data_IF_430886502960
#
_entry.id   IF_430886502960
#
_cell.length_a   1.000
_cell.length_b   1.000
_cell.length_c   1.000
_cell.angle_alpha   90.00
_cell.angle_beta   90.00
_cell.angle_gamma   90.00
#
_symmetry.space_group_name_H-M   'P 1'
#
loop_
_entity.id
_entity.type
_entity.pdbx_description
1 polymer ?
#
# COMPACT_ATOMS: atom_id res chain seq x y z
N UNK A 1 -12.35 -7.95 -14.48
CA UNK A 1 -11.24 -8.48 -13.57
C UNK A 1 -11.44 -8.40 -12.12
N UNK A 2 -10.28 -9.31 -11.61
CA UNK A 2 -10.24 -9.86 -10.23
C UNK A 2 -9.03 -9.12 -9.63
N UNK A 3 -9.37 -8.13 -8.77
CA UNK A 3 -7.80 -7.52 -7.61
C UNK A 3 -8.22 -8.11 -6.31
N UNK A 4 -7.08 -8.85 -5.86
CA UNK A 4 -7.20 -9.28 -4.92
C UNK A 4 -6.06 -7.89 -3.79
N UNK A 5 -6.90 -7.12 -2.41
CA UNK A 5 -6.63 -6.59 -1.42
C UNK A 5 -5.70 -7.42 -0.37
N UNK A 6 -4.87 -7.20 -0.07
CA UNK A 6 -4.28 -7.45 0.91
C UNK A 6 -4.41 -7.08 2.10
N UNK A 7 -4.75 -6.51 3.05
CA UNK A 7 -4.13 -6.61 4.67
C UNK A 7 -3.87 -6.84 5.45
N UNK A 8 -2.53 -6.03 6.13
CA UNK A 8 -1.30 -6.52 7.19
C UNK A 8 -1.47 -6.70 8.06
N UNK A 9 -2.93 -6.41 8.69
CA UNK A 9 -2.99 -7.30 10.14
C UNK A 9 -4.91 -8.18 9.72
N UNK A 10 -4.71 -8.94 10.80
CA UNK A 10 -5.49 -10.26 10.85
C UNK A 10 -7.11 -9.63 10.99
N UNK A 11 -8.13 -10.63 9.86
CA UNK A 11 -9.45 -10.03 9.92
C UNK A 11 -9.89 -9.16 10.66
N UNK A 12 -9.52 -9.98 12.42
CA UNK A 12 -10.78 -9.42 13.11
C UNK A 12 -10.29 -7.96 13.47
N UNK A 13 -9.09 -7.81 14.09
CA UNK A 13 -8.48 -6.47 13.77
C UNK A 13 -8.37 -5.34 12.75
N UNK A 14 -9.23 -5.58 11.58
CA UNK A 14 -9.25 -4.54 10.36
C UNK A 14 -10.54 -4.27 9.67
N UNK A 15 -11.31 -4.50 10.55
CA UNK A 15 -13.07 -4.35 10.29
C UNK A 15 -12.87 -2.93 9.72
N UNK A 16 -12.85 -2.20 10.84
CA UNK A 16 -13.42 -0.66 10.84
C UNK A 16 -12.50 -0.36 9.63
N UNK A 17 -11.00 -0.27 9.76
CA UNK A 17 -10.50 0.17 8.40
C UNK A 17 -10.44 -0.74 6.77
N UNK A 18 -11.11 -1.69 7.10
CA UNK A 18 -11.40 -2.79 5.86
C UNK A 18 -13.04 -1.67 5.53
N UNK A 19 -13.82 -1.45 6.24
CA UNK A 19 -14.87 -0.75 5.43
C UNK A 19 -14.41 0.89 4.93
N UNK A 20 -13.54 1.29 5.16
CA UNK A 20 -13.15 2.09 5.14
C UNK A 20 -12.45 2.40 3.60
N UNK A 21 -11.68 1.05 3.49
CA UNK A 21 -10.79 0.87 1.99
C UNK A 21 -12.15 0.39 0.71
N UNK A 22 -12.97 -0.48 1.37
CA UNK A 22 -14.34 -0.95 0.59
C UNK A 22 -14.81 0.46 0.13
N UNK A 23 -14.89 1.32 0.98
CA UNK A 23 -15.77 2.55 0.79
C UNK A 23 -14.83 3.39 -0.31
N UNK A 24 -14.35 3.52 -0.31
CA UNK A 24 -12.84 4.06 -1.18
C UNK A 24 -12.52 3.55 -2.68
N UNK A 25 -12.38 2.23 -2.38
CA UNK A 25 -12.20 1.45 -3.32
C UNK A 25 -13.19 1.50 -4.61
N UNK A 26 -14.58 1.19 -3.99
CA UNK A 26 -15.49 1.48 -4.79
C UNK A 26 -16.25 2.53 -5.40
N UNK A 27 -15.79 4.07 -5.07
CA UNK A 27 -15.66 4.97 -5.66
C UNK A 27 -14.93 4.95 -6.89
N UNK A 28 -14.15 4.36 -6.74
CA UNK A 28 -12.85 4.79 -8.00
C UNK A 28 -12.54 3.60 -8.98
N UNK A 29 -12.91 2.28 -8.43
CA UNK A 29 -12.93 1.00 -9.20
C UNK A 29 -13.55 1.18 -10.62
N UNK A 30 -13.27 0.68 -11.54
CA UNK A 30 -13.78 0.42 -13.01
C UNK A 30 -15.02 -0.37 -12.12
N UNK A 31 -16.53 -0.32 -13.39
CA UNK A 31 -17.79 -1.21 -13.16
C UNK A 31 -17.11 -2.51 -13.47
N UNK A 32 -16.13 -3.20 -14.11
CA UNK A 32 -15.91 -4.40 -14.55
C UNK A 32 -14.62 -4.93 -13.52
N UNK A 33 -14.72 -4.14 -12.16
CA UNK A 33 -13.16 -4.71 -11.16
C UNK A 33 -13.90 -5.19 -10.14
N UNK A 34 -14.24 -6.51 -9.77
CA UNK A 34 -13.80 -7.43 -8.67
C UNK A 34 -13.08 -6.91 -7.77
N UNK A 35 -13.50 -6.84 -6.64
CA UNK A 35 -12.56 -6.50 -5.32
C UNK A 35 -12.67 -7.68 -4.65
N UNK A 36 -11.79 -8.67 -3.83
CA UNK A 36 -11.75 -9.32 -3.26
C UNK A 36 -10.78 -8.86 -2.09
N UNK A 37 -10.99 -9.31 -0.18
CA UNK A 37 -10.10 -9.06 0.67
C UNK A 37 -9.47 -10.26 0.81
N UNK A 38 -7.81 -10.58 1.43
CA UNK A 38 -7.23 -11.46 2.23
C UNK A 38 -6.56 -10.46 3.30
N UNK A 39 -6.73 -11.21 4.19
CA UNK A 39 -5.90 -11.21 5.89
C UNK A 39 -4.40 -11.98 5.86
N UNK A 40 -3.78 -11.12 6.29
CA UNK A 40 -2.15 -11.84 6.87
C UNK A 40 -3.08 -12.51 8.40
N UNK A 41 -2.39 -13.85 8.97
CA UNK A 41 -3.01 -14.75 9.44
C UNK A 41 -2.57 -14.34 11.20
N UNK A 42 -1.06 -13.65 10.86
CA UNK A 42 -0.46 -13.87 11.92
C UNK A 42 -0.27 -12.14 12.97
N UNK A 43 -0.06 -11.35 12.28
CA UNK A 43 -0.06 -10.11 12.76
C UNK A 43 -1.03 -8.56 12.98
N UNK A 44 -0.99 -8.92 14.90
CA UNK A 44 -2.26 -8.91 15.62
C UNK A 44 -1.99 -7.13 16.04
N UNK A 45 -1.36 -6.32 15.65
CA UNK A 45 -1.23 -5.48 16.15
C UNK A 45 -0.96 -4.12 15.08
N UNK A 46 -1.56 -2.82 14.87
CA UNK A 46 -1.16 -2.08 14.00
C UNK A 46 -0.05 -1.05 14.57
N UNK A 47 0.49 -1.39 15.40
CA UNK A 47 1.85 -0.54 16.10
C UNK A 47 3.22 -1.35 15.85
N UNK A 48 2.82 -2.90 15.60
CA UNK A 48 3.90 -3.83 14.68
C UNK A 48 4.35 -3.37 13.50
N UNK A 49 3.63 -2.73 12.81
CA UNK A 49 3.94 -2.55 11.62
C UNK A 49 4.43 -1.33 10.97
N UNK A 50 5.21 -0.60 12.15
CA UNK A 50 6.12 0.18 12.10
C UNK A 50 7.48 -0.41 11.93
N UNK A 51 7.89 -1.36 12.94
CA UNK A 51 8.95 -2.52 13.66
C UNK A 51 9.38 -3.06 12.40
N UNK A 52 11.10 -2.89 12.39
CA UNK A 52 11.85 -3.55 11.30
C UNK A 52 11.56 -5.16 11.46
N UNK A 53 11.51 -5.94 12.27
CA UNK A 53 11.83 -7.09 12.91
C UNK A 53 9.93 -7.70 12.35
N UNK A 54 9.13 -7.33 13.04
CA UNK A 54 7.57 -7.91 12.82
C UNK A 54 7.68 -7.36 10.96
N UNK A 55 7.94 -6.26 10.36
CA UNK A 55 7.75 -5.92 8.76
C UNK A 55 8.40 -7.28 8.34
N UNK A 56 9.79 -7.56 8.70
CA UNK A 56 10.37 -8.73 8.00
C UNK A 56 9.27 -9.83 8.49
N UNK A 57 8.90 -10.43 9.29
CA UNK A 57 7.96 -11.20 9.72
C UNK A 57 6.19 -11.21 8.42
N UNK A 58 6.12 -9.83 8.91
CA UNK A 58 4.73 -9.95 7.88
C UNK A 58 4.83 -9.60 6.61
N UNK A 59 6.05 -9.82 6.19
CA UNK A 59 6.36 -9.75 4.02
C UNK A 59 5.95 -11.29 3.99
N UNK A 60 6.47 -12.19 4.58
CA UNK A 60 6.20 -13.25 4.36
C UNK A 60 4.95 -13.83 4.61
N UNK A 61 3.77 -13.31 5.07
CA UNK A 61 2.62 -13.79 5.45
C UNK A 61 1.54 -12.74 4.26
N UNK A 62 2.29 -11.83 3.39
CA UNK A 62 1.96 -10.78 2.97
C UNK A 62 2.13 -11.86 1.30
N UNK A 63 3.08 -12.14 1.26
CA UNK A 63 4.11 -12.96 0.00
C UNK A 63 3.07 -14.13 -0.09
N UNK A 64 2.87 -14.91 1.15
CA UNK A 64 1.22 -15.58 0.75
C UNK A 64 0.19 -15.84 0.52
N UNK A 65 -0.13 -14.57 1.29
CA UNK A 65 -1.62 -14.26 0.46
C UNK A 65 -1.58 -13.63 -0.45
N UNK A 66 -0.35 -13.25 -1.54
CA UNK A 66 -0.35 -12.42 -2.68
C UNK A 66 0.04 -14.39 -3.73
N UNK A 67 0.22 -15.28 -3.18
CA UNK A 67 0.76 -16.49 -4.11
C UNK A 67 -0.97 -17.12 -3.92
N UNK A 68 -1.57 -17.38 -2.79
CA UNK A 68 -2.84 -17.80 -2.53
C UNK A 68 -3.80 -16.98 -3.56
N UNK A 69 -3.67 -15.94 -3.95
CA UNK A 69 -4.48 -15.21 -4.96
C UNK A 69 -4.32 -14.94 -6.00
N UNK A 70 -3.35 -15.17 -6.57
CA UNK A 70 -2.88 -15.79 -8.11
C UNK A 70 -3.47 -17.16 -7.86
N UNK A 71 -3.24 -18.24 -6.92
CA UNK A 71 -3.65 -19.28 -7.68
C UNK A 71 -5.34 -19.42 -7.61
N UNK A 72 -5.87 -18.80 -6.25
CA UNK A 72 -7.86 -18.30 -6.93
C UNK A 72 -7.87 -17.51 -7.88
N UNK A 73 -7.36 -17.22 -8.85
CA UNK A 73 -7.81 -16.47 -10.40
C UNK A 73 -7.66 -15.06 -10.14
N UNK A 74 -7.06 -14.23 -9.29
CA UNK A 74 -6.85 -13.54 -8.82
C UNK A 74 -6.45 -12.84 -10.16
N UNK A 75 -6.49 -11.41 -10.89
CA UNK A 75 -5.78 -10.54 -12.07
C UNK A 75 -4.58 -9.82 -11.78
N UNK A 76 -5.23 -9.42 -10.04
CA UNK A 76 -3.39 -8.24 -9.88
C UNK A 76 -3.72 -8.24 -8.20
N UNK A 77 -2.94 -7.97 -7.53
CA UNK A 77 -2.63 -7.68 -6.18
C UNK A 77 -2.29 -6.26 -5.45
N UNK A 78 -2.98 -5.89 -4.70
CA UNK A 78 -2.98 -4.86 -4.19
C UNK A 78 -2.44 -4.91 -2.84
N UNK A 79 -1.51 -4.60 -1.96
CA UNK A 79 -1.21 -4.63 -0.53
C UNK A 79 -2.10 -2.97 0.26
N UNK A 80 -3.18 -3.24 0.96
CA UNK A 80 -3.48 -2.04 1.66
C UNK A 80 -2.24 -1.54 2.99
N UNK A 81 -1.46 -1.25 2.40
CA UNK A 81 -0.67 -0.92 3.51
C UNK A 81 0.06 0.12 3.01
N UNK A 82 0.79 1.58 2.61
CA UNK A 82 1.57 2.42 2.74
C UNK A 82 3.16 2.05 3.15
N UNK A 83 3.22 1.07 3.86
CA UNK A 83 4.73 0.34 3.41
C UNK A 83 5.25 -1.01 2.69
N UNK A 84 4.51 -0.89 1.74
CA UNK A 84 4.44 -2.02 0.47
C UNK A 84 5.19 -3.12 0.72
N UNK A 85 4.85 -3.68 2.18
CA UNK A 85 5.51 -5.06 2.48
C UNK A 85 5.14 -6.02 1.71
N UNK A 86 6.61 -6.50 1.32
CA UNK A 86 6.49 -7.83 0.71
C UNK A 86 6.58 -7.78 -0.75
N UNK A 87 6.04 -6.62 -1.48
CA UNK A 87 5.59 -6.44 -2.52
C UNK A 87 6.89 -6.04 -3.81
N UNK A 88 8.08 -6.05 -3.21
CA UNK A 88 9.48 -6.59 -4.28
C UNK A 88 9.65 -8.61 -4.06
N UNK A 89 9.48 -8.96 -3.22
CA UNK A 89 9.59 -10.62 -2.92
C UNK A 89 8.92 -10.58 -3.50
N UNK A 90 7.35 -10.62 -3.65
CA UNK A 90 6.11 -11.02 -4.15
C UNK A 90 6.49 -11.28 -5.88
N UNK A 91 6.77 -10.08 -6.21
CA UNK A 91 7.09 -9.47 -8.40
C UNK A 91 8.12 -10.93 -8.38
N UNK A 92 8.90 -11.53 -7.66
CA UNK A 92 9.54 -13.12 -7.91
C UNK A 92 9.11 -14.16 -7.75
N UNK A 93 8.15 -14.21 -7.64
CA UNK A 93 6.67 -15.52 -7.73
C UNK A 93 6.06 -15.49 -8.42
N UNK A 94 5.22 -14.08 -8.72
CA UNK A 94 3.73 -14.02 -9.10
C UNK A 94 3.98 -13.87 -10.85
N UNK A 95 3.11 -14.55 -11.64
CA UNK A 95 3.00 -14.33 -13.20
C UNK A 95 1.24 -13.24 -12.83
N UNK A 96 0.76 -12.39 -11.86
CA UNK A 96 -0.14 -11.37 -11.94
C UNK A 96 0.88 -10.33 -11.36
N UNK A 97 0.11 -9.03 -11.48
CA UNK A 97 0.89 -7.71 -11.04
C UNK A 97 0.61 -7.66 -9.57
N UNK A 98 1.67 -7.60 -9.03
CA UNK A 98 1.73 -7.13 -7.46
C UNK A 98 2.23 -5.32 -7.59
N UNK A 99 1.07 -4.77 -6.39
CA UNK A 99 1.16 -3.21 -6.62
C UNK A 99 1.48 -2.89 -5.42
N UNK A 100 2.55 -2.05 -4.88
CA UNK A 100 2.71 -1.16 -4.04
C UNK A 100 1.79 0.24 -3.53
N UNK A 101 1.00 0.48 -2.54
CA UNK A 101 -0.07 1.98 -3.09
C UNK A 101 1.06 3.25 -2.64
N UNK A 102 2.25 2.99 -2.24
CA UNK A 102 2.77 3.91 -1.72
C UNK A 102 4.23 4.01 -2.99
N UNK A 103 4.60 2.83 -3.37
CA UNK A 103 5.23 3.61 -4.56
C UNK A 103 4.82 3.84 -6.00
N UNK A 104 3.22 3.33 -6.25
CA UNK A 104 2.41 3.91 -6.92
C UNK A 104 2.50 5.45 -6.78
N UNK A 105 1.88 5.54 -5.56
CA UNK A 105 1.13 7.42 -5.21
C UNK A 105 2.70 8.26 -5.13
N UNK A 106 4.22 7.47 -5.23
CA UNK A 106 4.83 8.59 -4.72
C UNK A 106 5.75 8.59 -6.81
N UNK A 107 5.52 7.43 -7.80
CA UNK A 107 5.69 7.77 -9.21
C UNK A 107 4.23 8.70 -10.17
N UNK A 108 3.18 8.86 -9.27
CA UNK A 108 2.02 9.27 -9.86
C UNK A 108 2.15 11.04 -9.49
N UNK A 109 2.88 11.25 -8.05
CA UNK A 109 3.16 12.52 -7.24
C UNK A 109 4.20 13.25 -8.04
N UNK A 110 4.96 12.58 -8.82
CA UNK A 110 5.59 13.16 -9.67
C UNK A 110 5.10 13.72 -10.85
N UNK A 111 3.82 13.85 -11.60
CA UNK A 111 3.12 14.33 -12.58
C UNK A 111 2.68 15.48 -12.06
N UNK A 112 1.65 15.68 -11.02
CA UNK A 112 1.47 16.88 -9.89
C UNK A 112 2.26 17.70 -9.71
N UNK A 113 3.55 17.41 -9.14
CA UNK A 113 4.10 18.60 -8.84
C UNK A 113 5.60 18.09 -9.15
N UNK A 114 6.63 19.31 -8.41
CA UNK A 114 7.95 18.91 -8.98
C UNK A 114 8.66 18.64 -7.24
N UNK A 115 7.87 19.32 -6.30
CA UNK A 115 8.17 18.88 -4.77
C UNK A 115 7.10 18.23 -3.87
N UNK A 116 7.73 17.04 -3.47
CA UNK A 116 6.46 16.22 -2.53
C UNK A 116 6.88 16.25 -1.14
N UNK A 117 5.68 16.75 -0.92
CA UNK A 117 5.51 16.28 0.78
C UNK A 117 4.77 14.87 1.00
N UNK A 118 5.32 14.65 2.26
CA UNK A 118 4.61 13.30 2.94
C UNK A 118 4.25 13.30 4.42
N UNK A 119 2.79 12.97 4.27
CA UNK A 119 2.05 13.41 5.34
C UNK A 119 1.98 12.19 6.37
N UNK A 120 2.33 11.44 7.30
CA UNK A 120 1.74 9.98 7.97
C UNK A 120 1.87 10.13 9.03
N UNK A 121 1.42 9.02 9.96
CA UNK A 121 1.16 9.03 11.26
C UNK A 121 2.27 9.27 12.39
N UNK A 122 1.90 9.78 13.30
CA UNK A 122 2.70 10.34 14.43
C UNK A 122 3.79 9.41 15.08
N UNK A 123 4.25 8.39 14.43
CA UNK A 123 5.67 7.45 14.60
C UNK A 123 6.85 8.02 13.73
N UNK A 124 7.94 8.07 14.14
CA UNK A 124 9.58 8.76 14.40
C UNK A 124 9.93 7.44 12.61
N UNK A 125 10.06 6.31 13.46
CA UNK A 125 10.26 5.15 12.42
C UNK A 125 9.58 4.82 11.25
N UNK A 126 8.28 5.76 11.24
CA UNK A 126 7.80 5.71 10.29
C UNK A 126 7.40 6.62 9.32
N UNK A 127 7.82 7.71 9.94
CA UNK A 127 8.64 9.21 8.73
C UNK A 127 9.84 8.80 8.51
N UNK A 128 11.12 8.10 9.34
CA UNK A 128 12.17 7.64 8.42
C UNK A 128 11.79 6.32 7.46
N UNK A 129 10.93 5.86 7.10
CA UNK A 129 10.77 4.66 6.63
C UNK A 129 9.95 5.69 5.41
N UNK A 130 9.16 6.45 5.31
CA UNK A 130 8.68 6.99 4.33
C UNK A 130 9.94 8.22 3.41
N UNK A 131 10.92 8.14 3.83
CA UNK A 131 11.96 9.09 3.54
C UNK A 131 13.01 7.44 2.56
N UNK A 132 12.72 6.42 3.39
CA UNK A 132 13.76 5.33 2.84
C UNK A 132 12.57 5.40 1.41
N UNK A 133 11.75 5.17 1.82
CA UNK A 133 10.99 4.50 0.16
C UNK A 133 10.82 5.74 -0.63
N UNK A 134 10.68 6.91 -0.31
CA UNK A 134 11.10 8.12 -1.40
C UNK A 134 12.22 7.59 -2.06
N UNK A 135 13.33 7.65 -1.61
CA UNK A 135 14.63 7.54 -1.53
C UNK A 135 14.70 6.18 -2.73
N UNK A 136 14.14 4.81 -2.39
CA UNK A 136 14.37 3.63 -3.00
C UNK A 136 13.30 3.98 -4.45
N UNK A 137 12.05 4.51 -4.44
CA UNK A 137 11.41 5.33 -5.47
C UNK A 137 12.36 5.90 -6.42
N UNK A 138 13.39 6.61 -5.94
CA UNK A 138 14.75 7.52 -6.90
C UNK A 138 14.07 8.87 -7.10
N UNK A 139 13.29 9.24 -6.08
CA UNK A 139 12.51 10.73 -5.76
C UNK A 139 13.33 11.18 -4.83
N UNK A 140 14.82 10.91 -3.84
CA UNK A 140 14.68 11.72 -2.57
C UNK A 140 15.36 13.65 -2.92
N UNK A 141 15.50 13.75 -4.41
CA UNK A 141 15.69 15.14 -5.05
C UNK A 141 14.63 15.81 -4.85
N UNK A 142 13.51 15.28 -5.20
CA UNK A 142 11.87 15.66 -5.14
C UNK A 142 11.64 15.68 -3.85
N UNK A 143 11.84 15.12 -2.59
CA UNK A 143 11.09 15.40 -1.44
C UNK A 143 11.60 16.40 -0.80
N UNK A 144 10.12 17.08 -0.11
CA UNK A 144 10.10 18.43 0.45
C UNK A 144 10.30 17.87 1.99
N UNK A 145 10.13 16.88 2.17
CA UNK A 145 10.46 16.52 3.53
C UNK A 145 8.90 15.51 4.29
N UNK A 146 8.80 15.04 4.93
CA UNK A 146 7.84 14.15 5.96
C UNK A 146 7.41 15.00 6.90
N UNK A 147 6.00 14.94 7.04
CA UNK A 147 5.17 15.52 8.39
C UNK A 147 4.72 14.36 8.86
N UNK A 148 4.29 14.14 10.37
CA UNK A 148 3.76 13.47 10.87
C UNK A 148 2.41 14.19 10.91
N UNK A 149 1.14 13.56 11.86
CA UNK A 149 0.20 13.93 12.05
C UNK A 149 0.19 14.28 13.87
N UNK A 150 -0.26 15.69 14.21
CA UNK A 150 -0.04 15.77 15.36
C UNK A 150 -1.22 14.48 16.84
N UNK A 151 -1.63 13.66 16.35
CA UNK A 151 -2.64 12.69 16.74
C UNK A 151 -1.68 11.58 16.79
N UNK A 152 -1.78 11.15 18.20
CA UNK A 152 -0.93 9.62 18.10
C UNK A 152 -1.71 8.43 17.51
N UNK A 153 -0.32 7.78 17.37
CA UNK A 153 -1.20 6.64 15.63
C UNK A 153 -1.58 5.72 16.97
N UNK A 154 -2.20 5.54 17.94
CA UNK A 154 -3.30 4.24 19.04
C UNK A 154 -4.71 5.24 18.58
N UNK A 155 -4.47 6.44 18.74
CA UNK A 155 -6.07 7.13 18.75
C UNK A 155 -6.69 7.67 17.22
N UNK A 156 -5.60 7.71 16.44
CA UNK A 156 -5.98 7.91 14.86
C UNK A 156 -6.57 6.53 14.51
N UNK A 157 -5.97 5.64 14.72
CA UNK A 157 -6.17 4.25 14.22
C UNK A 157 -7.13 3.53 14.65
N UNK A 158 -7.69 3.87 15.72
CA UNK A 158 -8.71 3.09 16.38
C UNK A 158 -10.31 4.68 16.36
N UNK A 159 -9.55 5.40 16.96
CA UNK A 159 -11.22 6.80 17.31
C UNK A 159 -11.24 7.37 15.72
N UNK A 160 -10.25 7.32 15.39
CA UNK A 160 -10.14 7.95 13.47
C UNK A 160 -10.81 7.59 12.83
N UNK A 161 -11.34 6.15 12.96
CA UNK A 161 -11.89 5.07 11.73
C UNK A 161 -13.52 5.92 12.28
N UNK A 162 -13.58 5.67 13.03
CA UNK A 162 -14.95 6.08 13.74
C UNK A 162 -15.01 7.36 13.77
N UNK A 163 -14.98 8.34 14.00
CA UNK A 163 -14.85 9.71 13.53
C UNK A 163 -13.57 10.05 13.05
N UNK A 164 -13.87 10.36 11.76
CA UNK A 164 -12.42 10.94 11.13
C UNK A 164 -11.92 12.28 11.06
N UNK A 165 -12.98 13.12 11.11
CA UNK A 165 -13.01 14.53 11.25
C UNK A 165 -11.85 14.91 11.65
N UNK A 166 -11.29 14.83 13.45
CA UNK A 166 -10.56 15.34 13.89
C UNK A 166 -8.85 14.62 12.98
N UNK A 167 -8.72 13.64 12.40
CA UNK A 167 -7.64 13.51 11.76
C UNK A 167 -7.66 14.39 10.19
N UNK A 168 -8.39 14.52 9.52
CA UNK A 168 -8.67 15.26 8.71
C UNK A 168 -7.99 16.46 9.02
N UNK A 169 -8.26 16.91 9.76
CA UNK A 169 -7.62 18.59 10.50
C UNK A 169 -6.12 18.31 10.36
N UNK A 170 -5.68 17.43 11.36
CA UNK A 170 -4.58 17.16 11.33
C UNK A 170 -3.56 17.42 10.35
N UNK A 171 -4.13 15.91 9.39
CA UNK A 171 -3.63 15.84 7.70
C UNK A 171 -3.48 17.34 7.03
N UNK A 172 -4.78 18.20 7.20
CA UNK A 172 -4.59 19.45 6.88
C UNK A 172 -2.92 20.54 7.51
N UNK A 173 -2.79 20.04 8.98
CA UNK A 173 -2.36 21.06 9.01
C UNK A 173 -1.15 20.88 9.07
N UNK A 174 -0.83 19.19 8.82
CA UNK A 174 0.65 18.63 8.84
C UNK A 174 1.07 19.04 7.07
N UNK A 175 0.24 19.08 6.21
CA UNK A 175 0.47 19.12 4.81
C UNK A 175 0.39 20.83 4.61
N UNK A 176 -0.04 21.66 5.39
CA UNK A 176 0.15 23.14 5.47
C UNK A 176 1.81 23.61 5.71
N UNK A 177 2.51 22.64 6.40
CA UNK A 177 3.74 22.51 6.85
C UNK A 177 5.01 22.60 5.86
N UNK A 178 4.07 21.53 5.40
CA UNK A 178 4.97 20.72 4.12
C UNK A 178 4.62 22.00 2.67
N UNK A 179 3.97 22.89 2.53
CA UNK A 179 3.79 23.15 1.52
C UNK A 179 4.07 24.76 1.81
N UNK A 180 4.30 25.33 3.07
CA UNK A 180 5.75 26.07 3.81
C UNK A 180 6.79 25.95 2.89
N UNK A 181 7.72 24.44 3.24
CA UNK A 181 8.80 24.07 2.54
C UNK A 181 8.71 23.74 1.89
N UNK A 182 7.54 23.94 0.28
CA UNK A 182 7.62 24.13 -1.03
C UNK A 182 7.11 22.94 -1.35
N UNK A 183 6.37 22.06 -0.85
CA UNK A 183 5.94 20.91 -1.46
C UNK A 183 4.50 21.39 -2.32
N UNK A 184 4.86 20.77 -3.51
CA UNK A 184 3.20 21.66 -4.42
C UNK A 184 2.18 20.28 -5.07
N UNK A 185 2.76 19.00 -3.78
CA UNK A 185 1.71 17.41 -3.80
C UNK A 185 2.11 16.61 -2.72
N UNK A 186 0.99 16.39 -2.29
CA UNK A 186 1.14 15.91 -0.74
C UNK A 186 0.55 14.17 -1.21
N UNK A 187 1.56 13.37 -0.67
CA UNK A 187 1.02 11.78 -0.58
C UNK A 187 0.54 11.72 0.97
N UNK A 188 -0.44 10.91 1.27
CA UNK A 188 -0.58 9.83 2.64
C UNK A 188 -0.24 8.81 2.61
N UNK A 189 1.19 8.82 3.43
CA UNK A 189 2.52 7.97 3.15
C UNK A 189 1.85 7.09 4.41
N UNK A 190 0.76 6.69 5.16
CA UNK A 190 -0.12 5.92 5.55
C UNK A 190 -1.54 5.57 4.83
N UNK A 191 -1.72 4.45 4.46
CA UNK A 191 -2.91 4.27 4.22
C UNK A 191 -3.94 3.95 5.43
N UNK A 192 -4.25 3.68 6.64
CA UNK A 192 -5.02 5.02 7.22
C UNK A 192 -5.32 5.91 7.27
N UNK A 193 -4.30 7.02 7.17
CA UNK A 193 -4.82 8.66 6.37
C UNK A 193 -5.07 8.51 5.47
N UNK A 194 -4.76 7.64 4.68
CA UNK A 194 -5.11 7.64 3.11
C UNK A 194 -6.97 7.63 2.74
N UNK A 195 -7.46 6.71 3.59
CA UNK A 195 -8.69 5.91 3.75
C UNK A 195 -9.61 6.81 4.32
N UNK A 196 -8.79 7.73 5.34
CA UNK A 196 -10.08 8.34 6.43
C UNK A 196 -9.92 10.50 5.60
N UNK A 197 -8.65 10.63 4.88
CA UNK A 197 -8.97 11.46 3.96
C UNK A 197 -9.94 11.26 2.61
N UNK A 198 -9.61 11.16 1.89
CA UNK A 198 -10.68 10.47 1.28
C UNK A 198 -12.25 9.87 1.09
N UNK A 199 -12.35 9.08 2.74
CA UNK A 199 -13.93 9.28 2.99
C UNK A 199 -14.18 10.89 3.60
N UNK A 200 -13.73 11.72 3.84
CA UNK A 200 -14.04 13.32 4.33
C UNK A 200 -13.50 13.83 3.28
N UNK A 201 -13.34 13.01 2.06
CA UNK A 201 -13.20 14.39 0.64
C UNK A 201 -12.14 15.46 0.05
N UNK A 202 -11.17 15.00 1.34
CA UNK A 202 -9.87 15.72 1.60
C UNK A 202 -9.02 15.29 0.10
N UNK A 203 -8.88 16.21 -1.35
CA UNK A 203 -8.57 16.04 -2.11
C UNK A 203 -7.29 16.76 -2.32
N UNK A 204 -7.99 18.15 -1.59
CA UNK A 204 -6.32 19.02 -1.45
C UNK A 204 -6.20 19.67 -0.76
N UNK A 205 -4.99 20.68 -0.09
CA UNK A 205 -4.92 21.24 1.11
C UNK A 205 -5.63 22.72 0.96
N UNK A 206 -6.69 22.75 1.69
CA UNK A 206 -7.52 24.29 1.55
C UNK A 206 -6.81 25.16 1.63
N UNK A 207 -7.74 26.17 0.53
CA UNK A 207 -7.05 27.24 0.22
C UNK A 207 -5.46 27.53 -0.62
N UNK A 208 -4.82 26.45 -1.14
CA UNK A 208 -3.44 26.36 -1.64
C UNK A 208 -3.84 25.72 -2.86
N UNK A 209 -4.72 25.40 -3.18
CA UNK A 209 -4.59 24.58 -5.05
C UNK A 209 -3.68 23.18 -4.70
N UNK A 210 -3.01 22.54 -3.78
CA UNK A 210 -2.03 21.76 -3.45
C UNK A 210 -2.82 20.19 -3.39
N UNK A 211 -2.78 19.34 -4.30
CA UNK A 211 -3.43 18.59 -4.25
C UNK A 211 -2.66 16.97 -3.19
N UNK A 212 -3.56 16.41 -2.40
CA UNK A 212 -3.52 15.61 -1.68
C UNK A 212 -3.69 14.23 -2.05
N UNK A 213 -2.85 13.28 -2.03
CA UNK A 213 -2.82 12.26 -2.90
C UNK A 213 -3.24 10.74 -1.88
N UNK A 214 -4.52 10.09 -2.32
CA UNK A 214 -4.91 9.09 -1.80
C UNK A 214 -4.03 7.47 -2.04
N UNK A 215 -2.93 6.73 -1.60
CA UNK A 215 -2.23 6.00 -1.48
C UNK A 215 -3.01 4.79 -2.30
N UNK A 216 -3.97 4.05 -1.04
CA UNK A 216 -4.73 3.08 -1.55
C UNK A 216 -5.65 3.49 -2.74
N UNK A 217 -6.27 4.83 -3.10
CA UNK A 217 -7.04 4.56 -4.64
C UNK A 217 -6.34 4.83 -5.44
N UNK A 218 -5.32 5.07 -5.36
CA UNK A 218 -4.05 5.05 -6.38
C UNK A 218 -3.32 3.95 -6.88
N UNK A 219 -2.97 3.20 -5.81
CA UNK A 219 -2.86 1.84 -5.87
C UNK A 219 -3.43 0.73 -6.62
N UNK A 220 -5.03 1.28 -6.43
CA UNK A 220 -6.14 -0.13 -7.09
C UNK A 220 -5.93 0.90 -8.53
N UNK A 221 -5.87 1.64 -8.97
CA UNK A 221 -5.87 2.06 -10.31
C UNK A 221 -4.58 1.67 -11.19
N UNK A 222 -3.07 2.02 -10.43
CA UNK A 222 -2.20 1.09 -11.03
C UNK A 222 -2.73 -0.17 -10.91
N UNK A 223 -3.19 -1.08 -10.14
CA UNK A 223 -3.76 -2.22 -10.15
C UNK A 223 -4.47 -2.64 -11.82
N UNK A 224 -5.40 -1.91 -12.01
CA UNK A 224 -6.54 -2.12 -12.93
C UNK A 224 -5.23 -1.61 -14.53
N UNK A 225 -4.34 -0.38 -14.82
CA UNK A 225 -3.48 0.05 -15.49
C UNK A 225 -2.64 -1.29 -15.69
N UNK A 226 -1.88 -1.90 -14.68
CA UNK A 226 -1.35 -2.82 -14.97
C UNK A 226 -2.08 -4.00 -15.85
N UNK A 227 -2.94 -4.58 -15.11
CA UNK A 227 -3.66 -5.91 -15.53
C UNK A 227 -4.15 -5.69 -17.29
N UNK A 228 -4.33 -4.35 -17.56
CA UNK A 228 -5.14 -3.89 -18.82
C UNK A 228 -3.43 -3.84 -19.88
N UNK A 229 -2.29 -3.15 -19.51
CA UNK A 229 -1.13 -3.18 -19.83
C UNK A 229 -0.36 -4.82 -20.28
N UNK A 230 -1.07 -5.66 -19.46
CA UNK A 230 -0.85 -6.72 -19.78
C UNK A 230 -1.42 -7.96 -20.31
N UNK A 231 -2.89 -7.64 -20.42
CA UNK A 231 -3.98 -8.61 -21.21
C UNK A 231 -4.04 -7.92 -22.58
N UNK A 232 -4.05 -6.42 -22.66
CA UNK A 232 -4.09 -6.21 -24.29
C UNK A 232 -2.71 -6.03 -25.10
N UNK A 233 -1.84 -6.04 -24.02
CA UNK A 233 -0.30 -5.68 -24.61
C UNK A 233 0.47 -6.47 -24.47
N UNK A 234 0.47 -7.43 -23.54
CA UNK A 234 1.43 -8.55 -23.59
C UNK A 234 2.84 -8.05 -22.93
N UNK A 235 2.44 -7.14 -22.02
CA UNK A 235 3.38 -6.17 -21.05
C UNK A 235 3.49 -7.39 -19.75
N UNK A 236 5.16 -7.60 -19.74
CA UNK A 236 5.25 -8.58 -18.55
C UNK A 236 4.93 -7.71 -17.36
N UNK A 237 4.70 -8.69 -16.39
CA UNK A 237 3.91 -8.10 -15.17
C UNK A 237 5.14 -7.44 -14.63
N UNK A 238 7.10 -7.95 -14.69
CA UNK A 238 7.88 -7.86 -13.90
C UNK A 238 9.10 -8.27 -14.93
N UNK A 239 10.28 -7.73 -14.72
CA UNK A 239 11.01 -7.57 -15.03
C UNK A 239 11.33 -9.18 -15.14
N UNK A 240 12.27 -9.55 -16.09
CA UNK A 240 12.53 -11.46 -15.47
C UNK A 240 14.46 -11.59 -15.61
N UNK A 241 14.93 -10.42 -15.22
CA UNK A 241 15.81 -10.55 -15.42
C UNK A 241 16.82 -9.75 -14.17
N UNK A 242 17.65 -9.59 -13.09
CA UNK A 242 18.38 -9.00 -12.27
C UNK A 242 17.28 -9.10 -10.81
N UNK A 243 16.95 -8.10 -10.69
CA UNK A 243 16.51 -8.66 -8.69
C UNK A 243 15.02 -9.25 -9.27
N UNK A 244 14.18 -9.43 -10.05
CA UNK A 244 13.13 -9.46 -9.99
C UNK A 244 12.73 -10.65 -11.12
N UNK A 245 13.82 -11.32 -11.19
CA UNK A 245 14.18 -12.74 -12.16
C UNK A 245 13.42 -13.66 -11.02
N UNK A 246 12.10 -14.31 -11.78
CA UNK A 246 11.05 -15.43 -11.38
C UNK A 246 12.24 -16.83 -10.90
N UNK A 247 11.62 -16.63 -9.57
CA UNK A 247 11.57 -17.96 -9.20
C UNK A 247 11.41 -19.42 -9.41
N UNK A 248 12.25 -20.25 -9.88
CA UNK A 248 11.69 -21.67 -10.37
C UNK A 248 10.70 -22.24 -9.20
N UNK A 249 9.43 -22.76 -9.36
CA UNK A 249 8.96 -23.56 -8.44
C UNK A 249 9.30 -24.67 -7.99
N UNK A 250 10.65 -25.29 -7.80
CA UNK A 250 10.99 -26.14 -7.58
C UNK A 250 12.09 -25.62 -6.09
N UNK A 251 12.64 -25.05 -6.89
CA UNK A 251 13.20 -23.84 -5.70
C UNK A 251 12.45 -23.42 -4.76
N UNK A 252 11.75 -22.90 -5.11
CA UNK A 252 10.00 -22.29 -4.23
C UNK A 252 9.82 -23.49 -2.92
N UNK A 253 9.22 -24.50 -3.56
CA UNK A 253 9.00 -25.44 -2.38
C UNK A 253 10.22 -26.04 -1.64
N UNK A 254 11.50 -26.02 -2.30
CA UNK A 254 12.30 -26.43 -1.75
C UNK A 254 13.00 -25.43 -0.39
N UNK A 255 12.58 -24.26 -0.49
CA UNK A 255 12.75 -23.17 0.43
C UNK A 255 11.56 -22.97 1.55
N UNK A 256 10.19 -23.08 1.09
CA UNK A 256 9.24 -23.28 2.10
C UNK A 256 9.36 -24.29 2.51
N UNK A 257 9.66 -25.25 2.61
CA UNK A 257 9.96 -26.62 3.22
C UNK A 257 11.14 -26.49 4.09
N UNK A 258 12.51 -26.16 3.30
CA UNK A 258 13.69 -25.56 4.71
C UNK A 258 13.36 -24.80 5.95
N UNK A 259 12.57 -23.51 5.54
CA UNK A 259 11.95 -22.55 6.36
C UNK A 259 10.66 -23.02 7.20
N UNK A 260 10.17 -23.83 7.02
CA UNK A 260 9.19 -24.62 7.66
C UNK A 260 7.67 -23.41 7.33
N UNK A 261 8.02 -22.73 6.38
CA UNK A 261 6.91 -21.74 6.53
C UNK A 261 5.67 -21.85 6.72
N UNK A 262 4.91 -23.38 6.79
CA UNK A 262 3.37 -23.56 6.76
C UNK A 262 2.69 -23.27 5.49
N UNK A 263 3.49 -23.13 4.36
CA UNK A 263 3.07 -22.72 3.14
C UNK A 263 2.16 -24.21 2.21
N UNK A 264 0.81 -24.87 2.79
CA UNK A 264 0.76 -25.59 1.84
C UNK A 264 0.18 -25.88 0.94
N UNK A 265 0.84 -26.50 -0.38
CA UNK A 265 0.88 -26.61 -1.72
C UNK A 265 -0.74 -25.86 -2.36
N UNK A 266 -0.74 -24.82 -2.23
CA UNK A 266 -2.02 -23.98 -2.90
C UNK A 266 -1.23 -24.21 -4.45
N UNK A 267 -1.82 -25.10 -4.83
CA UNK A 267 -2.02 -25.22 -6.59
C UNK A 267 -1.68 -26.81 -6.75
N UNK A 268 -2.28 -27.56 -5.90
CA UNK A 268 -3.13 -28.72 -6.05
C UNK A 268 -4.24 -28.80 -5.16
N UNK A 269 -5.64 -28.52 -6.46
CA UNK A 269 -6.77 -28.70 -6.25
C UNK A 269 -6.72 -30.09 -6.72
N UNK A 270 -7.44 -30.94 -5.65
CA UNK A 270 -7.78 -32.65 -5.95
C UNK A 270 -8.52 -32.61 -6.77
#
# INVERSE_FOLDING_TARGET
MKICVIHVNCEELSRDYTKLVEKNLDRVKREDTEIVHKYVAHLRRASDTVLAFPILLNKIDVVQRAVEAEAEGCDAVLVACSGDPGVTEARTLLDIPMVGPMEAALHLAAQYGRKIGIVTALDPSWAEACETMADTAGLSSRLAGVESIDIPSPIAFTEGFANPAPVREAIIRAAKKLVARGANVVVLGSAGLSVMASNTELAEVPEMGVPILDTISIGLKFAEVRVDLTKCFNVPVASRVGMFEKMDEKNRRRLVKLFDLGWDAAGQAS
#
